data_IF_060595040426
#
_entry.id   IF_060595040426
#
_cell.length_a   1.000
_cell.length_b   1.000
_cell.length_c   1.000
_cell.angle_alpha   90.00
_cell.angle_beta   90.00
_cell.angle_gamma   90.00
#
_symmetry.space_group_name_H-M   'P 1'
#
loop_
_entity.id
_entity.type
_entity.pdbx_description
1 polymer ?
#
# COMPACT_ATOMS: atom_id res chain seq x y z
N UNK A 1 30.92 2.88 -7.36
CA UNK A 1 31.11 1.14 -8.27
C UNK A 1 30.37 1.55 -9.07
N UNK A 2 30.42 1.22 -10.07
CA UNK A 2 29.71 1.35 -11.32
C UNK A 2 28.39 0.34 -11.31
N UNK A 3 27.34 0.53 -11.75
CA UNK A 3 26.12 -0.43 -11.90
C UNK A 3 26.61 -1.54 -13.35
N UNK A 4 26.18 -2.73 -12.80
CA UNK A 4 26.35 -3.91 -13.51
C UNK A 4 25.54 -4.08 -14.69
N UNK A 5 25.85 -4.00 -16.07
CA UNK A 5 25.02 -3.80 -17.09
C UNK A 5 24.59 -4.99 -17.90
N UNK A 6 25.09 -6.18 -16.94
CA UNK A 6 24.87 -7.29 -17.41
C UNK A 6 23.50 -8.18 -16.40
N UNK A 7 23.02 -7.57 -15.48
CA UNK A 7 21.78 -7.75 -15.06
C UNK A 7 20.78 -6.97 -15.94
N UNK A 8 20.50 -6.30 -16.78
CA UNK A 8 19.54 -6.03 -17.85
C UNK A 8 18.78 -7.14 -18.04
N UNK A 9 17.21 -6.90 -17.90
CA UNK A 9 16.61 -8.26 -18.51
C UNK A 9 15.69 -8.70 -17.16
N UNK A 10 17.02 -8.85 -16.35
CA UNK A 10 16.57 -10.33 -15.17
C UNK A 10 15.72 -10.00 -14.62
N UNK A 11 14.59 -11.31 -14.43
CA UNK A 11 13.72 -10.63 -13.34
C UNK A 11 13.89 -11.73 -11.95
N UNK A 12 12.34 -10.99 -11.07
CA UNK A 12 12.66 -12.10 -9.86
C UNK A 12 11.15 -12.57 -9.68
N UNK A 13 11.46 -13.61 -9.01
CA UNK A 13 10.01 -14.17 -8.94
C UNK A 13 8.93 -13.02 -8.39
N UNK A 14 7.40 -13.15 -8.04
CA UNK A 14 6.80 -12.23 -7.36
C UNK A 14 6.53 -12.73 -5.94
N UNK A 15 6.09 -11.72 -5.06
CA UNK A 15 6.09 -12.32 -3.27
C UNK A 15 4.13 -12.08 -3.17
N UNK A 16 4.05 -12.63 -2.86
CA UNK A 16 2.76 -12.06 -2.23
C UNK A 16 2.80 -11.36 -0.59
N UNK A 17 2.35 -10.13 -0.88
CA UNK A 17 2.22 -9.18 0.61
C UNK A 17 0.62 -9.33 0.83
N UNK A 18 0.44 -9.86 1.77
CA UNK A 18 -1.01 -9.64 2.17
C UNK A 18 -1.59 -8.41 3.48
N UNK A 19 -2.14 -7.63 2.08
CA UNK A 19 -2.45 -6.38 2.77
C UNK A 19 -3.88 -5.87 4.32
N UNK A 20 -2.89 -5.97 4.93
CA UNK A 20 -4.03 -5.47 6.46
C UNK A 20 -4.80 -4.33 6.63
N UNK A 21 -5.76 -4.16 7.05
CA UNK A 21 -6.64 -3.04 7.46
C UNK A 21 -5.57 -2.34 8.55
N UNK A 22 -5.09 -2.97 9.55
CA UNK A 22 -4.39 -2.32 10.25
C UNK A 22 -2.85 -1.90 9.90
N UNK A 23 -2.26 -2.41 8.94
CA UNK A 23 -1.33 -1.79 8.43
C UNK A 23 -1.43 -0.38 7.53
N UNK A 24 -2.91 -0.56 6.79
CA UNK A 24 -3.17 0.63 6.08
C UNK A 24 -3.20 1.64 7.00
N UNK A 25 -3.98 1.44 7.83
CA UNK A 25 -4.51 2.86 8.96
C UNK A 25 -3.05 3.31 9.63
N UNK A 26 -2.10 1.93 9.90
CA UNK A 26 -1.20 2.88 10.12
C UNK A 26 -0.10 3.65 9.35
N UNK A 27 0.03 3.06 7.90
CA UNK A 27 0.83 3.69 7.17
C UNK A 27 -0.24 5.11 6.90
N UNK A 28 -1.47 5.31 6.75
CA UNK A 28 -2.55 6.65 6.65
C UNK A 28 -2.08 7.41 7.75
N UNK A 29 -1.88 7.10 8.84
CA UNK A 29 -1.39 8.38 10.15
C UNK A 29 0.22 8.48 9.68
N UNK A 30 0.62 7.74 9.66
CA UNK A 30 2.06 7.76 9.41
C UNK A 30 2.65 8.88 8.15
N UNK A 31 1.90 9.13 7.25
CA UNK A 31 1.83 9.80 5.92
C UNK A 31 1.31 11.20 6.13
N UNK A 32 0.26 11.44 7.68
CA UNK A 32 -0.55 12.10 7.47
C UNK A 32 -2.22 12.10 6.86
N UNK A 33 -2.21 11.41 6.21
CA UNK A 33 -3.73 10.87 4.96
C UNK A 33 -4.77 11.49 6.35
N UNK A 34 -5.74 12.05 5.71
CA UNK A 34 -7.16 12.30 6.65
C UNK A 34 -8.07 11.89 5.81
N UNK A 35 -8.57 11.42 5.01
CA UNK A 35 -9.47 11.00 4.18
C UNK A 35 -9.85 9.59 5.35
N UNK A 36 -11.25 9.91 5.47
CA UNK A 36 -11.71 8.45 6.22
C UNK A 36 -11.87 7.33 5.92
N UNK A 37 -12.02 6.88 4.21
CA UNK A 37 -11.72 5.62 3.80
C UNK A 37 -10.30 4.99 3.79
N UNK A 38 -9.29 5.83 4.70
CA UNK A 38 -8.39 4.66 4.92
C UNK A 38 -8.40 4.42 6.65
N UNK A 39 -9.06 5.57 7.06
CA UNK A 39 -8.84 5.21 8.59
C UNK A 39 -10.19 4.30 9.19
N UNK A 40 -11.62 4.76 8.63
CA UNK A 40 -12.34 4.31 9.40
C UNK A 40 -13.62 3.09 7.74
N UNK A 41 -14.19 2.25 8.67
CA UNK A 41 -14.68 0.78 7.67
C UNK A 41 -15.74 1.33 7.43
N UNK A 42 -16.89 1.99 8.27
CA UNK A 42 -17.89 3.08 8.01
C UNK A 42 -17.76 3.60 6.33
N UNK A 43 -17.01 4.45 6.85
CA UNK A 43 -16.82 5.77 5.75
C UNK A 43 -16.39 4.93 4.49
N UNK A 44 -15.53 4.18 4.53
CA UNK A 44 -15.22 3.07 3.35
C UNK A 44 -16.09 2.20 2.74
N UNK A 45 -17.18 1.68 3.94
CA UNK A 45 -17.97 0.96 3.61
C UNK A 45 -19.53 2.35 2.25
N UNK A 46 -19.47 2.89 3.46
CA UNK A 46 -20.18 3.89 2.74
C UNK A 46 -20.26 4.71 1.45
N UNK A 47 -18.97 4.87 1.15
CA UNK A 47 -17.93 4.81 -0.22
C UNK A 47 -18.16 3.86 -1.07
N UNK A 48 -18.27 2.69 -0.76
CA UNK A 48 -18.80 1.56 -1.84
C UNK A 48 -17.34 0.84 -1.85
N UNK A 49 -16.59 0.95 -0.80
CA UNK A 49 -15.58 -0.31 -0.80
C UNK A 49 -15.85 -1.80 0.25
N UNK A 50 -15.34 -2.49 0.15
CA UNK A 50 -15.64 -3.46 0.74
C UNK A 50 -14.82 -3.43 2.22
N UNK A 51 -13.79 -2.70 2.10
CA UNK A 51 -12.73 -2.85 3.73
C UNK A 51 -12.26 -1.13 3.30
N UNK A 52 -11.13 -0.33 4.23
CA UNK A 52 -10.57 0.54 4.08
C UNK A 52 -9.63 0.40 3.08
N UNK A 53 -9.13 1.47 2.31
CA UNK A 53 -8.43 1.81 1.19
C UNK A 53 -7.46 1.83 1.59
N UNK A 54 -6.43 1.62 0.87
CA UNK A 54 -4.74 1.82 0.97
C UNK A 54 -4.65 3.01 0.34
N UNK A 55 -4.02 4.20 1.06
CA UNK A 55 -3.41 5.47 0.24
C UNK A 55 -2.41 4.84 -1.15
N UNK A 56 -2.77 5.58 -1.99
CA UNK A 56 -2.18 5.29 -3.19
C UNK A 56 -0.72 5.15 -2.69
N UNK A 57 0.79 5.66 -2.10
CA UNK A 57 1.59 5.43 -2.15
C UNK A 57 2.36 4.12 -1.03
N UNK A 58 0.90 3.57 -0.71
CA UNK A 58 1.23 1.80 0.47
C UNK A 58 2.13 1.15 -0.64
N UNK A 59 1.47 1.38 -1.73
CA UNK A 59 2.50 0.09 -2.80
C UNK A 59 3.86 0.07 -3.20
N UNK A 60 4.25 1.12 -2.36
CA UNK A 60 5.70 1.34 -2.77
C UNK A 60 6.77 0.98 -1.34
N UNK A 61 5.99 0.67 -0.10
CA UNK A 61 6.44 0.07 1.10
C UNK A 61 6.28 -1.71 1.31
N UNK A 62 5.06 -1.76 0.67
CA UNK A 62 4.63 -3.00 0.65
C UNK A 62 3.79 -3.90 -0.17
#
# INVERSE_FOLDING_TARGET
MPVNTKAIGKRYEPVVYAVGREKVREYARAVGETNPVHLDLQAARDAGYADVVAPPMFAVVY
#
